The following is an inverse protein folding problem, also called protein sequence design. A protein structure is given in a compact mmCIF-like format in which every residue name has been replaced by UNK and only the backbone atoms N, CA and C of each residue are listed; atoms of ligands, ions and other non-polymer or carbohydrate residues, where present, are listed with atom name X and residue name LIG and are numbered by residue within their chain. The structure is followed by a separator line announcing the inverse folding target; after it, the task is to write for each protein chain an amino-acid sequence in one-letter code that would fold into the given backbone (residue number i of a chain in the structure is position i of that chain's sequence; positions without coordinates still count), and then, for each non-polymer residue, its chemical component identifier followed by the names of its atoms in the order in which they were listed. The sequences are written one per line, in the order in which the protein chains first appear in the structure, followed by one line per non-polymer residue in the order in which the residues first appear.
data_IF_059940967214
#
_entry.id   IF_059940967214
#
_cell.length_a   1.000
_cell.length_b   1.000
_cell.length_c   1.000
_cell.angle_alpha   90.00
_cell.angle_beta   90.00
_cell.angle_gamma   90.00
#
_symmetry.space_group_name_H-M   'P 1'
#
loop_
_entity.id
_entity.type
_entity.pdbx_description
1 polymer ?
#
# COMPACT_ATOMS: atom_id res chain seq x y z
N UNK A 1 59.33 17.36 -22.57
CA UNK A 1 59.29 15.74 -22.78
C UNK A 1 57.84 15.82 -23.02
N UNK A 2 56.99 16.07 -24.30
CA UNK A 2 56.53 14.86 -25.18
C UNK A 2 54.91 14.72 -24.51
N UNK A 3 54.08 14.64 -24.80
CA UNK A 3 53.24 14.95 -25.48
C UNK A 3 52.52 13.69 -26.17
N UNK A 4 51.23 13.48 -27.00
CA UNK A 4 50.85 12.86 -27.36
C UNK A 4 49.37 12.42 -27.30
N UNK A 5 47.99 12.59 -27.05
CA UNK A 5 47.17 13.34 -28.17
C UNK A 5 46.83 12.40 -29.22
N UNK A 6 45.24 12.22 -28.94
CA UNK A 6 44.17 11.95 -30.00
C UNK A 6 43.64 10.93 -31.02
N UNK A 7 42.62 10.62 -30.75
CA UNK A 7 41.44 10.73 -31.35
C UNK A 7 40.00 10.62 -31.38
N UNK A 8 38.92 11.47 -31.38
CA UNK A 8 37.49 11.17 -31.43
C UNK A 8 37.35 10.51 -33.41
N UNK A 9 36.11 10.02 -33.43
CA UNK A 9 34.96 10.37 -34.43
C UNK A 9 33.50 9.39 -33.95
N UNK A 10 32.86 9.98 -34.28
CA UNK A 10 31.66 10.28 -34.82
C UNK A 10 30.97 9.59 -35.76
N UNK A 11 29.42 9.42 -36.08
CA UNK A 11 28.40 8.77 -36.66
C UNK A 11 28.60 8.78 -38.03
N UNK A 12 27.99 8.09 -39.02
CA UNK A 12 26.64 8.93 -39.66
C UNK A 12 25.62 7.82 -39.93
N UNK A 13 24.91 8.76 -39.99
CA UNK A 13 23.29 8.52 -40.72
C UNK A 13 22.82 8.02 -42.03
N UNK A 14 22.01 7.29 -41.97
CA UNK A 14 21.29 7.56 -43.37
C UNK A 14 20.11 6.78 -43.37
N UNK A 15 18.73 7.35 -43.79
CA UNK A 15 17.48 6.66 -44.26
C UNK A 15 17.42 6.08 -45.32
N UNK A 16 16.72 5.29 -46.02
CA UNK A 16 15.69 4.95 -47.05
C UNK A 16 14.66 3.76 -46.64
N UNK A 17 13.11 3.39 -46.30
CA UNK A 17 12.21 3.95 -47.90
C UNK A 17 12.29 2.94 -48.60
N UNK A 18 11.21 1.56 -48.41
CA UNK A 18 10.71 1.67 -49.63
C UNK A 18 8.89 0.74 -49.52
N UNK A 19 8.31 1.71 -50.15
CA UNK A 19 7.01 1.04 -50.03
C UNK A 19 6.11 0.52 -51.00
N UNK A 20 4.89 -0.78 -50.97
CA UNK A 20 4.46 -0.50 -51.72
C UNK A 20 3.94 -2.29 -52.98
N UNK A 21 2.88 -2.46 -51.82
CA UNK A 21 1.51 -3.29 -53.42
C UNK A 21 1.95 -4.89 -53.52
N UNK A 22 0.89 -5.68 -53.55
CA UNK A 22 -0.17 -5.96 -53.91
C UNK A 22 -0.73 -7.43 -53.38
N UNK A 23 -1.70 -7.45 -52.95
CA UNK A 23 -3.50 -7.92 -53.36
C UNK A 23 -3.54 -9.32 -53.82
N UNK A 24 -4.15 -9.96 -53.37
CA UNK A 24 -5.17 -10.99 -54.14
C UNK A 24 -5.31 -12.44 -54.43
N UNK A 25 -6.00 -13.69 -54.67
CA UNK A 25 -6.60 -14.52 -53.44
C UNK A 25 -6.85 -16.05 -54.28
N UNK A 26 -6.78 -17.16 -53.77
CA UNK A 26 -7.29 -17.77 -53.96
C UNK A 26 -8.05 -18.48 -53.25
N UNK A 27 -9.52 -19.06 -53.64
CA UNK A 27 -10.69 -20.16 -52.82
C UNK A 27 -10.40 -21.34 -53.66
N UNK A 28 -10.10 -22.50 -53.15
CA UNK A 28 -11.28 -23.83 -52.83
C UNK A 28 -11.40 -24.76 -52.63
N UNK A 29 -12.49 -25.41 -51.81
CA UNK A 29 -12.88 -27.08 -50.80
C UNK A 29 -13.63 -27.23 -50.25
N UNK A 30 -14.66 -27.57 -51.29
CA UNK A 30 -15.95 -27.91 -50.46
C UNK A 30 -16.36 -29.45 -50.07
N UNK A 31 -16.56 -29.53 -49.16
CA UNK A 31 -17.15 -30.87 -48.49
C UNK A 31 -18.63 -30.36 -47.79
N UNK A 32 -20.03 -31.03 -47.98
CA UNK A 32 -21.28 -30.65 -47.09
C UNK A 32 -21.75 -32.44 -46.83
N UNK A 33 -22.56 -32.34 -46.19
CA UNK A 33 -23.27 -33.31 -45.72
C UNK A 33 -24.09 -32.89 -44.63
N UNK A 34 -25.55 -32.03 -45.08
CA UNK A 34 -26.62 -32.47 -45.38
C UNK A 34 -27.77 -33.05 -44.46
N UNK A 35 -28.52 -32.20 -43.89
CA UNK A 35 -29.85 -32.94 -43.56
C UNK A 35 -30.64 -33.97 -42.46
N UNK A 36 -31.69 -33.76 -41.82
CA UNK A 36 -32.76 -33.42 -42.14
C UNK A 36 -33.38 -33.08 -40.50
N UNK A 37 -34.09 -31.94 -40.34
CA UNK A 37 -35.37 -31.66 -40.85
C UNK A 37 -36.52 -32.09 -39.94
N UNK A 38 -37.35 -31.22 -39.71
CA UNK A 38 -38.60 -30.62 -39.84
C UNK A 38 -39.71 -30.62 -38.46
N UNK A 39 -40.00 -29.09 -38.33
CA UNK A 39 -40.90 -28.49 -38.76
C UNK A 39 -42.23 -28.93 -38.01
N UNK A 40 -43.54 -28.31 -37.29
CA UNK A 40 -43.95 -27.12 -38.28
C UNK A 40 -44.55 -25.92 -37.21
N UNK A 41 -44.77 -24.78 -37.48
CA UNK A 41 -45.50 -23.94 -38.09
C UNK A 41 -46.35 -23.66 -37.89
N UNK A 42 -47.07 -22.10 -37.32
CA UNK A 42 -47.96 -21.14 -37.86
C UNK A 42 -47.93 -19.46 -37.16
N UNK A 43 -47.17 -18.51 -37.67
CA UNK A 43 -48.02 -17.31 -38.29
C UNK A 43 -48.94 -16.98 -37.75
N UNK A 44 -49.09 -15.51 -37.41
CA UNK A 44 -49.26 -14.87 -37.96
C UNK A 44 -48.75 -12.95 -36.97
N UNK A 45 -48.78 -12.03 -38.27
CA UNK A 45 -47.59 -11.03 -37.84
C UNK A 45 -48.83 -9.65 -37.71
N UNK A 46 -48.06 -8.30 -37.01
CA UNK A 46 -48.48 -7.46 -35.78
C UNK A 46 -49.68 -6.02 -36.13
N UNK A 47 -49.53 -5.05 -35.26
CA UNK A 47 -48.64 -4.20 -34.28
C UNK A 47 -49.34 -3.43 -33.74
N UNK A 48 -48.84 -3.05 -32.22
CA UNK A 48 -48.16 -1.92 -31.96
C UNK A 48 -47.92 -1.32 -30.23
N UNK A 49 -47.19 -0.43 -30.50
CA UNK A 49 -46.83 0.18 -29.49
C UNK A 49 -47.27 0.04 -27.50
N UNK A 50 -46.04 -0.23 -27.29
CA UNK A 50 -45.80 1.49 -25.81
C UNK A 50 -46.81 0.67 -24.67
N UNK A 51 -45.55 1.10 -23.56
CA UNK A 51 -45.38 1.44 -21.72
C UNK A 51 -45.69 0.24 -21.08
N UNK A 52 -44.66 -0.06 -20.42
CA UNK A 52 -44.18 0.29 -18.66
C UNK A 52 -45.12 -0.65 -17.80
N UNK A 53 -44.00 -1.71 -17.72
CA UNK A 53 -44.25 -2.80 -16.53
C UNK A 53 -42.71 -2.91 -15.96
N UNK A 54 -42.04 -1.90 -14.78
CA UNK A 54 -40.82 -1.80 -13.84
C UNK A 54 -40.86 -3.60 -13.33
N UNK A 55 -39.94 -4.26 -13.42
CA UNK A 55 -39.46 -5.74 -13.18
C UNK A 55 -38.72 -4.70 -11.93
N UNK A 56 -39.33 -5.23 -10.27
CA UNK A 56 -38.43 -4.71 -9.56
C UNK A 56 -36.87 -4.91 -9.77
N UNK A 57 -35.67 -4.09 -9.62
CA UNK A 57 -34.33 -4.64 -9.57
C UNK A 57 -33.91 -5.11 -8.31
N UNK A 58 -33.21 -6.47 -8.89
CA UNK A 58 -32.68 -7.76 -7.64
C UNK A 58 -31.77 -6.84 -7.07
N UNK A 59 -31.60 -6.81 -5.70
CA UNK A 59 -30.86 -6.66 -4.50
C UNK A 59 -29.61 -7.20 -4.77
N UNK A 60 -28.58 -6.56 -5.73
CA UNK A 60 -26.90 -7.52 -5.61
C UNK A 60 -26.57 -8.13 -4.35
N UNK A 61 -26.82 -9.38 -3.74
CA UNK A 61 -26.50 -10.14 -2.36
C UNK A 61 -24.85 -9.52 -3.15
N UNK A 62 -24.77 -8.43 -1.55
CA UNK A 62 -23.10 -8.57 -1.10
C UNK A 62 -22.38 -9.56 -1.03
N UNK A 63 -21.74 -10.10 -1.57
CA UNK A 63 -20.58 -11.09 -1.24
C UNK A 63 -20.32 -11.27 0.49
N UNK A 64 -19.86 -12.17 1.08
CA UNK A 64 -19.68 -12.47 2.82
C UNK A 64 -18.53 -12.06 2.98
N UNK A 65 -17.24 -11.91 1.46
CA UNK A 65 -16.08 -11.12 1.50
C UNK A 65 -16.91 -9.43 1.74
N UNK A 66 -17.54 -9.10 0.89
CA UNK A 66 -16.96 -7.77 0.69
C UNK A 66 -18.24 -7.21 1.95
N UNK A 67 -19.51 -8.21 2.75
CA UNK A 67 -19.39 -7.50 4.56
C UNK A 67 -18.47 -7.65 5.14
N UNK A 68 -17.94 -8.63 5.12
CA UNK A 68 -16.22 -8.65 6.02
C UNK A 68 -15.47 -7.64 5.48
N UNK A 69 -15.33 -7.22 4.95
CA UNK A 69 -14.38 -6.25 4.41
C UNK A 69 -15.21 -4.82 5.10
N UNK A 70 -16.17 -4.74 4.65
CA UNK A 70 -17.37 -3.15 5.41
C UNK A 70 -17.05 -3.25 6.68
N UNK A 71 -17.25 -4.49 7.07
CA UNK A 71 -17.14 -4.56 8.60
C UNK A 71 -15.86 -4.05 8.96
N UNK A 72 -14.84 -4.48 8.34
CA UNK A 72 -13.62 -4.22 8.76
C UNK A 72 -13.18 -3.06 8.73
N UNK A 73 -13.40 -2.20 7.25
CA UNK A 73 -13.06 -1.04 7.22
C UNK A 73 -13.58 0.09 7.97
N UNK A 74 -14.88 -0.35 8.55
CA UNK A 74 -16.29 0.37 8.94
C UNK A 74 -15.86 -0.01 10.40
N UNK A 75 -15.06 -0.82 11.10
CA UNK A 75 -14.31 -0.94 12.36
C UNK A 75 -13.54 -0.15 12.33
N UNK A 76 -12.61 -0.47 11.60
CA UNK A 76 -11.04 0.68 11.68
C UNK A 76 -11.46 1.96 11.46
N UNK A 77 -12.57 2.73 10.62
CA UNK A 77 -13.14 3.57 10.57
C UNK A 77 -14.07 4.03 11.95
N UNK A 78 -14.86 3.34 12.46
CA UNK A 78 -15.50 4.04 13.83
C UNK A 78 -14.51 3.69 15.02
N UNK A 79 -13.80 3.16 14.94
CA UNK A 79 -12.13 2.98 16.18
C UNK A 79 -11.84 4.41 15.82
N UNK A 80 -11.17 4.55 14.11
CA UNK A 80 -10.30 6.01 14.52
C UNK A 80 -11.78 7.20 14.76
N UNK A 81 -12.85 6.65 14.48
CA UNK A 81 -14.44 8.26 14.83
C UNK A 81 -14.33 8.37 16.12
N UNK A 82 -14.94 6.80 17.20
CA UNK A 82 -15.11 7.06 18.25
C UNK A 82 -14.24 7.51 19.33
N UNK A 83 -12.92 7.66 18.90
CA UNK A 83 -12.07 8.45 19.49
C UNK A 83 -11.30 9.38 19.72
N UNK A 84 -11.97 10.20 18.38
CA UNK A 84 -11.81 11.76 18.34
C UNK A 84 -13.16 12.67 19.11
N UNK A 85 -14.65 12.04 19.49
CA UNK A 85 -15.16 13.02 19.93
C UNK A 85 -14.51 12.78 21.30
N UNK A 86 -13.45 12.52 21.81
CA UNK A 86 -13.30 12.49 23.86
C UNK A 86 -12.18 13.56 23.99
N UNK A 87 -11.62 14.41 22.43
CA UNK A 87 -10.80 15.13 22.39
C UNK A 87 -11.23 16.55 22.43
N UNK A 88 -12.01 16.98 22.86
CA UNK A 88 -12.59 18.32 22.61
C UNK A 88 -11.98 19.06 23.90
N UNK A 89 -10.84 18.68 24.30
CA UNK A 89 -9.63 20.44 24.71
C UNK A 89 -8.47 19.65 24.87
N UNK A 90 -7.80 20.09 24.12
CA UNK A 90 -6.50 21.54 24.52
C UNK A 90 -5.54 21.72 23.53
N UNK A 91 -5.25 22.94 23.04
CA UNK A 91 -4.85 23.72 21.77
C UNK A 91 -2.87 23.47 22.37
N UNK A 92 -2.08 23.46 21.58
CA UNK A 92 -1.19 23.52 21.09
C UNK A 92 0.29 23.78 22.46
N UNK A 93 1.30 23.03 22.24
CA UNK A 93 2.59 23.50 23.36
C UNK A 93 3.02 22.42 22.24
N UNK A 94 4.87 23.08 22.11
CA UNK A 94 6.11 22.07 21.19
C UNK A 94 6.71 21.43 22.27
N UNK A 95 7.62 20.71 21.43
CA UNK A 95 8.69 19.62 22.08
C UNK A 95 8.52 19.41 23.56
N UNK A 96 8.34 17.99 24.00
CA UNK A 96 8.80 17.23 24.73
C UNK A 96 9.00 15.38 24.30
N UNK A 97 9.82 15.04 24.61
CA UNK A 97 10.28 13.31 24.43
C UNK A 97 9.17 12.28 24.71
N UNK A 98 9.15 11.37 24.14
CA UNK A 98 8.37 10.28 23.86
C UNK A 98 8.75 9.34 25.49
N UNK A 99 7.37 9.86 26.05
CA UNK A 99 7.03 8.66 27.50
C UNK A 99 7.04 7.53 27.49
N UNK A 100 8.29 6.93 27.68
CA UNK A 100 8.80 4.91 27.84
C UNK A 100 8.10 4.53 28.94
N UNK A 101 7.11 3.50 29.06
CA UNK A 101 6.79 2.94 30.02
C UNK A 101 7.36 1.99 30.67
N UNK A 102 8.51 1.68 31.18
CA UNK A 102 9.36 0.19 31.65
C UNK A 102 8.70 -0.91 31.87
N UNK A 103 8.73 -2.16 31.69
CA UNK A 103 7.92 -3.13 32.49
C UNK A 103 8.71 -4.24 32.78
N UNK A 104 8.68 -3.47 34.71
CA UNK A 104 9.27 -4.98 35.28
C UNK A 104 8.21 -5.74 35.31
N UNK A 105 8.75 -7.01 35.90
CA UNK A 105 8.21 -8.36 35.87
C UNK A 105 7.76 -9.17 34.78
N UNK A 106 8.62 -10.01 33.98
CA UNK A 106 8.28 -11.42 33.31
C UNK A 106 9.19 -12.41 33.66
N UNK A 107 9.50 -13.07 34.64
CA UNK A 107 10.68 -13.93 34.98
C UNK A 107 10.85 -15.08 34.06
N UNK A 108 11.95 -15.50 33.09
CA UNK A 108 12.42 -16.33 32.83
C UNK A 108 12.01 -17.55 32.38
N UNK A 109 12.61 -17.81 31.45
CA UNK A 109 12.54 -18.96 30.57
C UNK A 109 13.50 -18.85 29.63
N UNK A 110 14.92 -19.66 29.50
CA UNK A 110 15.71 -19.98 27.93
C UNK A 110 15.27 -19.50 26.91
N UNK A 111 17.09 -18.59 26.66
CA UNK A 111 17.65 -19.10 25.08
C UNK A 111 17.21 -17.86 24.42
N UNK A 112 16.48 -17.20 24.25
CA UNK A 112 16.40 -15.67 23.05
C UNK A 112 15.89 -14.02 23.22
N UNK A 113 16.96 -13.83 24.23
CA UNK A 113 17.16 -12.76 24.62
C UNK A 113 16.53 -11.60 23.49
N UNK A 114 17.05 -11.82 22.61
CA UNK A 114 16.58 -11.13 20.81
C UNK A 114 15.43 -10.97 20.70
N UNK A 115 14.57 -12.18 21.17
CA UNK A 115 12.96 -12.33 20.95
C UNK A 115 12.27 -11.04 22.05
N UNK A 116 12.71 -11.06 22.62
CA UNK A 116 12.12 -10.51 24.20
C UNK A 116 11.85 -9.00 23.26
N UNK A 117 10.33 -8.28 24.41
CA UNK A 117 9.89 -7.26 23.97
C UNK A 117 11.08 -6.21 24.52
N UNK A 118 11.41 -5.50 23.89
CA UNK A 118 12.55 -4.59 24.65
C UNK A 118 11.64 -3.22 24.71
N UNK A 119 10.63 -2.59 23.82
CA UNK A 119 9.82 -1.24 24.16
C UNK A 119 8.34 -1.26 24.11
N UNK A 120 8.02 -0.84 25.03
CA UNK A 120 6.32 -0.40 24.65
C UNK A 120 5.89 0.62 24.84
N UNK A 121 5.30 1.45 23.71
CA UNK A 121 5.10 2.57 23.26
C UNK A 121 3.48 2.85 23.57
N UNK A 122 2.78 3.96 23.71
CA UNK A 122 1.86 4.56 23.26
C UNK A 122 1.12 5.57 22.41
N UNK A 123 0.21 5.44 21.31
CA UNK A 123 0.26 6.35 20.31
C UNK A 123 0.26 7.82 20.54
N UNK A 124 0.79 8.90 20.34
CA UNK A 124 0.50 10.13 20.55
C UNK A 124 -0.24 10.66 20.19
N UNK A 125 -0.83 9.98 19.46
CA UNK A 125 -2.48 10.24 18.22
C UNK A 125 -3.70 9.16 18.54
N UNK A 126 -3.39 7.95 19.23
CA UNK A 126 -4.13 6.97 19.57
C UNK A 126 -3.83 6.56 20.46
N UNK A 127 -3.73 6.53 22.04
CA UNK A 127 -3.43 5.74 23.16
C UNK A 127 -3.83 5.43 23.87
N UNK A 128 -4.88 4.66 23.20
CA UNK A 128 -5.45 3.36 23.24
C UNK A 128 -4.05 1.87 22.77
N UNK A 129 -3.67 1.94 21.56
CA UNK A 129 -2.99 1.37 20.98
C UNK A 129 -1.61 1.18 21.56
N UNK A 130 -1.71 -0.24 22.21
CA UNK A 130 0.07 -0.38 22.50
C UNK A 130 0.83 -1.17 21.64
N UNK A 131 1.73 -0.95 21.22
CA UNK A 131 2.67 -1.59 20.28
C UNK A 131 4.09 -1.71 21.21
N UNK A 132 4.44 -3.08 20.30
CA UNK A 132 5.42 -3.80 21.22
C UNK A 132 6.57 -3.75 20.32
N UNK A 133 7.48 -3.29 20.24
CA UNK A 133 9.42 -3.22 19.70
C UNK A 133 10.30 -4.59 20.73
N UNK A 134 10.52 -5.39 19.46
CA UNK A 134 12.12 -6.22 20.23
C UNK A 134 12.87 -5.58 20.50
N UNK A 135 13.17 -6.43 21.29
CA UNK A 135 15.35 -5.84 21.91
C UNK A 135 15.58 -5.50 20.41
N UNK A 136 15.97 -6.49 20.14
CA UNK A 136 17.05 -6.83 18.55
C UNK A 136 16.61 -5.29 17.92
N UNK A 137 15.08 -5.30 17.59
CA UNK A 137 14.51 -4.14 16.99
C UNK A 137 15.20 -3.02 17.19
N UNK A 138 15.45 -2.48 18.15
CA UNK A 138 15.96 -1.38 18.80
C UNK A 138 17.47 -1.08 19.00
N UNK A 139 17.65 -2.47 19.26
CA UNK A 139 19.61 -2.06 19.09
C UNK A 139 19.75 -2.12 17.68
N UNK A 140 19.31 -2.80 16.63
CA UNK A 140 19.18 -2.15 15.10
C UNK A 140 18.78 -0.97 14.99
N UNK A 141 18.11 -0.17 15.69
CA UNK A 141 17.43 1.38 15.14
C UNK A 141 18.58 1.96 16.02
N UNK A 142 19.29 1.65 17.33
CA UNK A 142 20.10 2.58 17.68
C UNK A 142 21.54 2.42 16.91
N UNK A 143 21.56 1.42 16.33
CA UNK A 143 23.09 1.17 15.31
C UNK A 143 23.24 1.51 14.21
N UNK A 144 22.11 2.16 13.26
CA UNK A 144 21.70 3.02 12.17
C UNK A 144 22.40 4.20 11.42
N UNK A 145 23.05 3.88 10.55
CA UNK A 145 23.48 4.90 9.97
C UNK A 145 22.27 6.21 9.33
N UNK A 146 23.39 7.17 9.24
CA UNK A 146 22.14 9.00 8.96
C UNK A 146 20.73 8.33 8.90
N UNK A 147 19.85 9.24 9.38
CA UNK A 147 18.41 8.89 8.49
C UNK A 147 17.98 9.92 8.41
N UNK A 148 17.33 9.79 6.91
CA UNK A 148 16.89 11.23 6.68
C UNK A 148 15.22 11.93 7.26
N UNK A 149 14.86 12.96 7.60
CA UNK A 149 13.98 13.56 7.79
C UNK A 149 13.04 14.22 7.02
N UNK A 150 11.73 14.37 6.76
CA UNK A 150 10.89 13.83 7.51
C UNK A 150 11.12 12.13 7.06
N UNK A 151 10.66 11.25 7.46
CA UNK A 151 9.80 9.91 7.01
C UNK A 151 8.21 9.95 6.56
N UNK A 152 8.34 8.86 5.79
CA UNK A 152 7.12 8.87 4.77
C UNK A 152 5.95 7.80 5.29
N UNK A 153 4.41 7.68 5.85
CA UNK A 153 3.87 6.63 6.27
C UNK A 153 2.70 6.73 5.46
N UNK A 154 2.59 5.75 4.75
CA UNK A 154 1.59 5.46 3.84
C UNK A 154 0.42 4.30 4.63
N UNK A 155 -1.12 4.69 4.16
CA UNK A 155 -2.27 4.32 5.35
C UNK A 155 -2.24 3.09 4.44
N UNK A 156 -3.25 1.99 5.03
CA UNK A 156 -3.60 1.08 4.58
C UNK A 156 -4.81 2.11 3.10
N UNK A 157 -4.92 1.25 2.50
CA UNK A 157 -5.59 1.33 0.49
C UNK A 157 -6.38 0.12 0.13
N UNK A 158 -5.96 -1.10 0.18
CA UNK A 158 -6.40 -1.60 -0.96
C UNK A 158 -6.00 -1.80 -2.11
N UNK A 159 -6.79 -2.01 -2.78
CA UNK A 159 -6.65 -1.95 -4.31
C UNK A 159 -7.05 -0.41 -4.68
N UNK A 160 -6.63 0.74 -3.75
CA UNK A 160 -6.31 1.67 -3.99
C UNK A 160 -4.70 1.94 -4.15
N UNK A 161 -3.57 0.87 -3.66
CA UNK A 161 -2.44 0.87 -4.38
C UNK A 161 -1.42 1.71 -5.49
N UNK A 162 -2.26 2.20 -6.65
CA UNK A 162 -2.10 3.04 -7.75
C UNK A 162 -1.99 3.85 -7.05
N UNK A 163 -2.35 4.33 -6.38
CA UNK A 163 -2.44 6.30 -5.77
C UNK A 163 -1.36 6.50 -4.61
N UNK A 164 -0.93 5.25 -3.99
CA UNK A 164 0.46 5.01 -3.39
C UNK A 164 1.87 5.38 -4.01
N UNK A 165 1.65 4.53 -4.86
CA UNK A 165 2.59 4.18 -5.96
C UNK A 165 2.93 5.52 -6.50
N UNK A 166 1.86 6.01 -7.23
CA UNK A 166 1.92 7.63 -7.80
C UNK A 166 2.06 8.92 -6.82
N UNK A 167 1.94 8.96 -5.52
CA UNK A 167 2.35 9.58 -4.16
C UNK A 167 4.18 9.18 -4.36
N UNK A 168 4.45 7.76 -4.09
CA UNK A 168 5.77 7.49 -4.23
C UNK A 168 6.91 8.10 -5.71
N UNK A 169 6.17 7.86 -6.66
CA UNK A 169 6.89 8.37 -7.92
C UNK A 169 7.32 10.02 -7.64
N UNK A 170 6.43 10.29 -7.24
CA UNK A 170 6.72 11.99 -6.86
C UNK A 170 7.71 12.16 -6.42
N UNK A 171 7.69 11.48 -4.95
CA UNK A 171 8.68 12.07 -4.15
C UNK A 171 9.96 11.28 -4.27
N UNK A 172 10.32 10.54 -4.87
CA UNK A 172 11.06 9.61 -4.84
C UNK A 172 11.97 10.64 -6.32
N UNK A 173 11.18 11.27 -7.06
CA UNK A 173 11.92 11.85 -8.47
C UNK A 173 12.01 13.86 -7.59
N UNK A 174 11.43 13.98 -6.86
CA UNK A 174 11.94 15.13 -6.18
C UNK A 174 12.77 15.26 -5.28
N UNK A 175 13.44 13.67 -4.78
CA UNK A 175 14.29 13.71 -3.85
C UNK A 175 13.87 13.92 -2.23
N UNK A 176 12.55 13.95 -2.17
CA UNK A 176 11.86 13.81 -0.73
C UNK A 176 12.31 12.08 -0.26
N UNK A 177 12.06 11.11 -0.60
CA UNK A 177 12.48 9.88 -0.56
C UNK A 177 13.68 9.55 -1.21
N UNK A 178 14.81 9.23 -0.15
CA UNK A 178 15.99 8.31 -0.30
C UNK A 178 16.53 7.64 -0.19
N UNK A 179 17.65 7.23 -0.02
CA UNK A 179 18.20 5.25 0.49
C UNK A 179 18.04 5.32 1.94
N UNK A 180 18.00 6.78 2.83
CA UNK A 180 18.07 7.08 4.07
C UNK A 180 16.54 7.35 4.58
N UNK A 181 15.60 7.22 3.81
CA UNK A 181 14.71 8.02 4.24
C UNK A 181 13.77 6.60 4.94
N UNK A 182 13.02 6.84 6.23
CA UNK A 182 12.19 5.96 6.71
C UNK A 182 10.95 5.83 6.11
N UNK A 183 10.33 4.63 5.82
CA UNK A 183 9.18 4.58 5.25
C UNK A 183 8.60 3.37 6.37
N UNK A 184 6.98 3.64 6.37
CA UNK A 184 6.51 3.15 7.30
C UNK A 184 4.82 2.84 6.61
N UNK A 185 4.74 1.52 6.81
CA UNK A 185 3.07 1.31 5.59
C UNK A 185 2.03 0.16 6.62
N UNK A 186 0.96 0.18 6.51
CA UNK A 186 0.15 -1.04 6.60
C UNK A 186 -0.70 -1.17 5.23
N UNK A 187 -1.02 -2.64 5.00
CA UNK A 187 -1.50 -3.28 3.77
C UNK A 187 -1.36 -2.59 2.58
N UNK A 188 -2.28 -1.87 1.81
CA UNK A 188 -1.16 -1.47 0.84
C UNK A 188 0.17 -0.51 0.73
N UNK A 189 -0.13 0.25 1.81
CA UNK A 189 0.91 1.04 2.27
C UNK A 189 2.71 0.44 2.40
N UNK A 190 2.23 -0.87 3.31
CA UNK A 190 3.29 -2.05 3.43
C UNK A 190 3.72 -2.32 2.28
N UNK A 191 2.93 -2.55 1.29
CA UNK A 191 3.58 -2.97 -0.31
C UNK A 191 4.34 -1.97 -1.25
N UNK A 192 4.05 -0.90 -0.78
CA UNK A 192 4.53 0.27 -1.18
C UNK A 192 5.90 0.38 -0.58
N UNK A 193 6.04 0.96 0.57
CA UNK A 193 7.49 0.77 1.40
C UNK A 193 7.98 -0.80 0.79
N UNK A 194 7.88 -1.69 0.90
CA UNK A 194 8.90 -2.68 0.53
C UNK A 194 9.03 -2.52 -1.53
N UNK A 195 8.02 -2.28 -1.91
CA UNK A 195 8.73 -2.10 -3.74
C UNK A 195 9.12 -0.62 -3.53
N UNK A 196 9.37 0.45 -2.90
CA UNK A 196 10.62 1.90 -2.72
C UNK A 196 11.64 1.11 -2.25
N UNK A 197 11.60 0.28 -0.98
CA UNK A 197 13.45 -0.32 -0.69
C UNK A 197 13.64 -1.26 -1.52
N UNK A 198 12.89 -2.04 -2.07
CA UNK A 198 13.49 -2.91 -3.30
C UNK A 198 14.20 -2.33 -4.47
N UNK A 199 13.91 -1.47 -4.72
CA UNK A 199 14.68 -0.28 -5.73
C UNK A 199 13.70 -0.63 -6.90
N UNK A 200 12.69 -1.21 -6.83
CA UNK A 200 11.26 -1.24 -8.33
C UNK A 200 11.52 -0.07 -8.59
N UNK A 201 10.82 0.25 -9.90
CA UNK A 201 10.12 1.59 -9.86
C UNK A 201 8.84 1.30 -9.66
N UNK A 202 8.31 2.31 -9.75
CA UNK A 202 6.57 2.97 -9.64
C UNK A 202 5.77 2.06 -11.12
N UNK A 203 6.44 2.39 -12.18
CA UNK A 203 5.75 2.01 -13.11
C UNK A 203 5.52 0.06 -13.27
N UNK A 204 6.28 -0.35 -13.44
CA UNK A 204 6.68 -1.67 -12.67
C UNK A 204 6.25 -2.51 -11.63
N UNK A 205 5.67 -1.74 -10.89
CA UNK A 205 4.64 -1.90 -9.44
C UNK A 205 3.41 -1.65 -9.99
N UNK A 206 3.13 -0.58 -10.94
CA UNK A 206 1.57 -0.57 -11.10
C UNK A 206 1.33 -1.45 -12.01
N UNK A 207 1.84 -1.60 -13.28
CA UNK A 207 2.06 -3.30 -14.28
C UNK A 207 1.70 -4.21 -12.96
N UNK A 208 2.42 -4.88 -12.17
CA UNK A 208 2.33 -5.74 -11.43
C UNK A 208 0.73 -4.98 -10.55
N UNK A 209 0.42 -4.80 -9.90
CA UNK A 209 -0.81 -4.27 -9.09
C UNK A 209 -2.20 -4.10 -10.70
N UNK A 210 -1.93 -4.06 -11.70
CA UNK A 210 -3.22 -4.10 -12.68
C UNK A 210 -3.14 -5.57 -13.14
N UNK A 211 -2.12 -6.29 -12.97
CA UNK A 211 -2.37 -7.68 -13.20
C UNK A 211 -2.82 -8.46 -12.16
N UNK A 212 -2.53 -7.83 -10.49
CA UNK A 212 -3.33 -7.96 -9.45
C UNK A 212 -5.15 -7.64 -9.59
N UNK A 213 -5.02 -6.63 -10.12
CA UNK A 213 -6.09 -6.32 -10.10
C UNK A 213 -7.06 -6.93 -11.04
N UNK A 214 -6.69 -6.93 -12.84
CA UNK A 214 -7.25 -7.93 -14.01
C UNK A 214 -7.55 -9.14 -13.20
N UNK A 215 -6.95 -10.19 -12.60
CA UNK A 215 -7.18 -11.54 -11.87
C UNK A 215 -8.27 -11.37 -11.02
N UNK A 216 -8.57 -10.40 -9.89
CA UNK A 216 -9.33 -10.12 -9.06
C UNK A 216 -10.99 -9.66 -9.87
N UNK A 217 -10.40 -9.22 -11.01
CA UNK A 217 -11.62 -8.38 -11.54
C UNK A 217 -12.45 -9.82 -12.30
N UNK A 218 -11.83 -10.28 -12.85
CA UNK A 218 -12.02 -11.74 -13.70
C UNK A 218 -12.49 -13.05 -12.40
N UNK A 219 -12.05 -13.10 -11.75
CA UNK A 219 -12.17 -14.50 -10.74
C UNK A 219 -12.45 -13.81 -9.50
N UNK A 220 -13.18 -12.87 -8.57
CA UNK A 220 -13.31 -12.11 -7.95
C UNK A 220 -12.14 -12.39 -6.32
N UNK A 221 -12.21 -11.50 -5.36
CA UNK A 221 -10.97 -11.14 -4.52
C UNK A 221 -10.87 -12.69 -3.57
N UNK A 222 -12.70 -12.42 -3.12
CA UNK A 222 -13.08 -13.44 -1.87
C UNK A 222 -12.00 -14.85 -2.07
N UNK A 223 -11.52 -14.84 -0.49
CA UNK A 223 -10.83 -16.15 -0.18
C UNK A 223 -9.27 -16.28 -1.34
N UNK A 224 -9.19 -15.25 -2.28
CA UNK A 224 -8.14 -15.57 -3.24
C UNK A 224 -6.61 -14.79 -3.27
N UNK A 225 -6.81 -13.20 -2.47
CA UNK A 225 -6.14 -12.32 -2.47
C UNK A 225 -5.15 -12.55 -1.95
N UNK A 226 -5.01 -13.28 -1.14
CA UNK A 226 -3.87 -13.60 -0.30
C UNK A 226 -2.89 -14.88 -1.15
N UNK A 227 -3.03 -15.47 -1.93
CA UNK A 227 -2.41 -16.16 -3.01
C UNK A 227 -1.79 -15.63 -3.70
N UNK A 228 -2.77 -15.10 -4.71
CA UNK A 228 -2.64 -14.24 -5.57
C UNK A 228 -1.11 -13.00 -5.71
N UNK A 229 -1.23 -12.29 -4.44
CA UNK A 229 -0.57 -11.28 -4.38
C UNK A 229 0.89 -11.89 -3.81
N UNK A 230 0.49 -13.30 -3.39
CA UNK A 230 2.09 -13.84 -2.37
C UNK A 230 2.93 -14.46 -4.06
N UNK A 231 2.00 -14.96 -4.81
CA UNK A 231 2.57 -15.49 -6.25
C UNK A 231 3.74 -14.42 -6.70
N UNK A 232 2.61 -12.79 -7.01
CA UNK A 232 3.56 -11.57 -7.49
C UNK A 232 4.56 -11.28 -7.01
N UNK A 233 4.90 -11.46 -4.99
CA UNK A 233 5.55 -10.74 -4.34
C UNK A 233 6.77 -11.62 -4.68
N UNK A 234 6.45 -13.25 -4.74
CA UNK A 234 7.49 -14.02 -5.01
C UNK A 234 8.26 -14.03 -6.51
N UNK A 235 7.46 -13.64 -6.98
CA UNK A 235 8.07 -13.42 -8.91
C UNK A 235 8.61 -12.34 -8.56
N UNK A 236 8.26 -10.90 -8.22
CA UNK A 236 8.62 -9.98 -8.41
C UNK A 236 9.42 -9.20 -7.61
N UNK A 237 9.49 -9.43 -6.27
CA UNK A 237 10.80 -9.38 -5.10
C UNK A 237 12.22 -9.42 -6.01
N UNK A 238 12.88 -8.57 -5.43
CA UNK A 238 14.62 -9.20 -5.92
C UNK A 238 14.93 -9.93 -4.39
N UNK A 239 15.72 -11.06 -4.54
CA UNK A 239 16.41 -12.14 -3.49
C UNK A 239 16.45 -11.39 -2.53
N UNK A 240 17.23 -9.99 -2.30
CA UNK A 240 18.03 -9.46 -1.16
C UNK A 240 16.49 -8.17 -0.56
N UNK A 241 15.63 -8.60 -1.08
CA UNK A 241 13.96 -6.99 -0.36
C UNK A 241 14.66 -7.07 0.80
N UNK A 242 14.48 -8.46 1.28
CA UNK A 242 14.58 -8.41 3.16
C UNK A 242 15.69 -7.41 3.45
N UNK A 243 16.86 -7.79 2.97
CA UNK A 243 17.82 -6.77 3.55
C UNK A 243 17.67 -5.34 3.15
N UNK A 244 17.41 -5.15 2.19
CA UNK A 244 17.22 -3.30 1.78
C UNK A 244 16.00 -3.38 2.35
N UNK A 245 15.18 -3.37 3.21
CA UNK A 245 14.22 -3.21 3.93
C UNK A 245 14.43 -3.43 5.03
N UNK A 246 15.27 -4.16 5.95
CA UNK A 246 15.51 -4.06 6.95
C UNK A 246 16.57 -2.54 7.68
N UNK A 247 15.54 -2.30 8.79
CA UNK A 247 15.50 -1.41 9.33
C UNK A 247 15.01 0.60 8.74
N UNK A 248 15.02 -0.03 7.26
CA UNK A 248 14.64 1.12 6.54
C UNK A 248 13.02 1.49 6.26
N UNK A 249 11.81 0.34 6.60
CA UNK A 249 10.30 -0.07 6.49
C UNK A 249 10.37 -0.51 7.89
N UNK A 250 8.80 0.45 7.68
CA UNK A 250 7.98 -0.26 9.03
C UNK A 250 6.89 -1.05 8.74
N UNK A 251 6.39 -2.07 8.53
CA UNK A 251 5.26 -2.58 8.28
C UNK A 251 4.50 -2.80 9.53
N UNK A 252 3.36 -2.02 9.93
CA UNK A 252 2.04 -2.65 10.21
C UNK A 252 1.32 -3.91 10.78
N UNK A 253 1.47 -4.85 11.83
CA UNK A 253 0.55 -5.21 12.05
C UNK A 253 -0.69 -5.39 13.44
N UNK A 254 -1.54 -6.10 13.25
CA UNK A 254 -2.52 -6.33 13.98
C UNK A 254 -2.25 -7.69 15.12
N UNK A 255 -1.75 -7.58 16.17
CA UNK A 255 -1.88 -9.06 16.92
C UNK A 255 -3.54 -9.02 17.78
N UNK A 256 -4.12 -10.31 17.59
CA UNK A 256 -4.98 -10.53 18.10
C UNK A 256 -4.67 -11.31 19.42
N UNK A 257 -5.40 -10.59 20.20
CA UNK A 257 -5.11 -10.66 21.66
C UNK A 257 -6.52 -10.57 22.57
N UNK A 258 -7.11 -10.30 23.54
CA UNK A 258 -8.06 -9.86 24.44
C UNK A 258 -8.18 -8.44 24.01
N UNK A 259 -7.37 -7.70 23.83
CA UNK A 259 -7.16 -6.62 23.53
C UNK A 259 -6.11 -6.78 22.64
N UNK A 260 -6.56 -5.97 21.00
CA UNK A 260 -5.54 -6.19 19.97
C UNK A 260 -4.30 -5.04 19.91
N UNK A 261 -3.21 -5.71 20.02
CA UNK A 261 -2.18 -4.72 19.80
C UNK A 261 -1.69 -4.59 18.44
N UNK A 262 -0.77 -3.66 18.36
CA UNK A 262 -0.01 -3.02 17.02
C UNK A 262 1.04 -3.93 16.74
N UNK A 263 2.08 -4.46 16.07
CA UNK A 263 3.03 -4.90 16.09
C UNK A 263 3.36 -4.32 15.13
N UNK A 264 5.57 -3.24 15.28
CA UNK A 264 5.72 -2.73 13.79
C UNK A 264 7.11 -3.80 13.66
N UNK A 265 6.93 -3.90 12.03
CA UNK A 265 8.19 -5.32 11.80
C UNK A 265 9.00 -4.18 11.00
N UNK A 266 10.38 -4.02 11.41
CA UNK A 266 11.12 -3.53 11.01
C UNK A 266 12.87 -4.51 10.20
N UNK A 267 12.45 -5.65 11.35
CA UNK A 267 13.58 -6.26 10.60
C UNK A 267 13.25 -7.68 10.91
N UNK A 268 13.56 -8.05 8.75
CA UNK A 268 13.30 -9.65 8.06
C UNK A 268 14.19 -10.32 7.94
N UNK A 269 14.06 -11.83 8.90
CA UNK A 269 15.06 -12.65 8.85
C UNK A 269 15.24 -13.52 7.68
N UNK A 270 14.93 -13.16 6.23
CA UNK A 270 14.83 -13.68 5.00
C UNK A 270 13.80 -13.09 3.91
N UNK A 271 13.93 -12.93 2.70
CA UNK A 271 12.83 -12.32 2.23
C UNK A 271 11.55 -12.84 1.92
N UNK A 272 11.12 -14.68 1.92
CA UNK A 272 10.34 -15.20 2.70
C UNK A 272 9.77 -14.58 4.03
N UNK A 273 10.45 -13.94 5.02
CA UNK A 273 9.79 -14.05 6.10
C UNK A 273 9.48 -12.33 5.77
N UNK A 274 9.92 -11.34 5.15
CA UNK A 274 9.18 -10.34 4.45
C UNK A 274 7.80 -9.70 3.68
N UNK A 275 7.67 -11.33 2.89
CA UNK A 275 6.41 -11.27 2.20
C UNK A 275 5.73 -11.89 3.19
N UNK A 276 6.10 -12.95 4.29
CA UNK A 276 4.94 -12.91 5.35
C UNK A 276 4.12 -11.90 5.97
N UNK A 277 5.75 -11.17 6.69
CA UNK A 277 5.35 -10.02 7.23
C UNK A 277 4.33 -8.92 6.27
N UNK A 278 4.28 -8.29 5.22
CA UNK A 278 3.50 -7.76 3.94
C UNK A 278 2.54 -8.30 3.97
N UNK A 279 2.24 -9.55 3.54
CA UNK A 279 0.75 -10.17 3.42
C UNK A 279 -0.13 -10.10 4.91
N UNK A 280 0.66 -10.72 5.83
CA UNK A 280 0.07 -10.59 6.91
C UNK A 280 -0.85 -9.26 7.20
N UNK A 281 0.11 -7.94 6.82
CA UNK A 281 -0.42 -6.34 7.01
C UNK A 281 -1.07 -6.40 5.94
N UNK A 282 -1.33 -6.67 5.19
CA UNK A 282 -3.05 -6.94 4.16
C UNK A 282 -4.39 -7.67 4.78
N UNK A 283 -3.32 -8.88 5.88
CA UNK A 283 -4.85 -9.80 5.93
C UNK A 283 -6.06 -9.60 6.65
N UNK A 284 -7.10 -9.52 5.61
CA UNK A 284 -8.47 -8.93 6.25
C UNK A 284 -9.49 -10.25 5.99
N UNK A 285 -9.77 -11.03 7.27
CA UNK A 285 -10.35 -12.15 7.07
C UNK A 285 -11.59 -12.42 6.28
N UNK A 286 -12.21 -13.43 5.58
CA UNK A 286 -12.72 -13.41 4.40
C UNK A 286 -12.60 -12.83 3.43
N UNK A 287 -11.52 -12.02 3.20
CA UNK A 287 -11.41 -11.11 2.19
C UNK A 287 -9.92 -12.26 1.15
N UNK A 288 -9.00 -11.99 2.26
CA UNK A 288 -7.39 -12.54 1.78
C UNK A 288 -7.66 -14.06 2.19
N UNK A 289 -8.06 -14.44 2.74
CA UNK A 289 -8.05 -16.24 3.10
C UNK A 289 -9.11 -16.50 3.73
N UNK A 290 -9.59 -17.87 3.91
CA UNK A 290 -10.92 -18.14 4.54
C UNK A 290 -10.52 -18.22 5.95
N UNK A 291 -9.20 -18.25 6.13
CA UNK A 291 -9.32 -18.36 7.68
C UNK A 291 -9.11 -17.27 8.40
N UNK A 292 -9.80 -17.38 9.93
CA UNK A 292 -10.09 -16.06 10.34
C UNK A 292 -8.80 -15.25 10.95
N UNK A 293 -7.95 -15.61 10.85
CA UNK A 293 -6.36 -15.13 10.94
C UNK A 293 -5.47 -15.16 10.52
N UNK A 294 -4.20 -14.75 10.11
CA UNK A 294 -2.89 -14.99 9.39
C UNK A 294 -1.83 -15.66 10.53
N UNK A 295 -1.57 -16.37 10.82
CA UNK A 295 0.12 -17.09 11.58
C UNK A 295 1.52 -16.19 10.98
N UNK A 296 1.76 -15.43 12.04
CA UNK A 296 3.20 -14.72 11.63
C UNK A 296 4.40 -14.49 12.83
N UNK A 297 5.33 -15.11 12.27
CA UNK A 297 6.25 -15.17 13.75
C UNK A 297 5.61 -15.84 14.91
N UNK A 298 4.63 -16.75 14.91
CA UNK A 298 3.92 -17.68 15.94
C UNK A 298 2.56 -16.75 16.84
N UNK A 299 2.45 -15.62 15.73
CA UNK A 299 1.43 -15.02 16.35
C UNK A 299 0.12 -15.02 15.61
N UNK A 300 -1.41 -14.65 16.21
CA UNK A 300 -2.44 -14.60 15.50
C UNK A 300 -2.28 -13.24 15.19
N UNK A 301 -2.62 -12.76 13.51
CA UNK A 301 -2.14 -11.47 13.25
C UNK A 301 -3.39 -11.43 12.22
N UNK A 302 -3.97 -10.32 11.88
CA UNK A 302 -4.68 -9.11 11.00
C UNK A 302 -4.01 -8.62 10.50
N UNK A 303 -4.55 -7.48 9.36
CA UNK A 303 -4.16 -6.48 8.69
C UNK A 303 -3.77 -5.21 9.70
N UNK A 304 -2.53 -4.13 9.51
CA UNK A 304 -2.06 -3.58 10.44
C UNK A 304 -2.90 -2.32 10.84
N UNK A 305 -4.05 -2.07 9.66
CA UNK A 305 -4.83 -0.83 9.54
C UNK A 305 -5.75 -0.55 10.68
N UNK A 306 -6.07 -1.94 11.48
CA UNK A 306 -6.54 -2.07 12.43
C UNK A 306 -6.47 -1.72 13.85
N UNK A 307 -5.11 -1.40 13.58
CA UNK A 307 -4.42 -0.63 14.54
C UNK A 307 -3.87 0.61 14.55
N UNK A 308 -2.97 0.74 13.22
CA UNK A 308 -2.25 1.21 12.32
C UNK A 308 -2.55 1.67 11.36
N UNK A 309 -4.00 2.86 11.06
CA UNK A 309 -3.81 3.06 9.55
C UNK A 309 -2.44 3.94 9.02
N UNK A 310 -1.86 4.39 9.75
CA UNK A 310 -0.84 4.92 9.18
C UNK A 310 0.46 4.72 10.48
N UNK A 311 1.08 4.04 10.33
CA UNK A 311 2.16 3.80 11.51
C UNK A 311 3.06 4.96 11.30
N UNK A 312 4.05 5.27 12.68
CA UNK A 312 5.09 5.98 12.80
C UNK A 312 6.03 5.43 11.95
N UNK A 313 7.15 6.67 11.53
CA UNK A 313 8.15 6.25 10.75
C UNK A 313 9.28 6.31 12.06
N UNK A 314 10.44 5.76 12.24
CA UNK A 314 11.87 6.18 12.52
C UNK A 314 12.44 7.59 12.49
N UNK A 315 12.04 8.47 11.57
CA UNK A 315 12.36 9.48 12.06
C UNK A 315 12.02 10.73 12.90
N UNK A 316 12.52 11.69 13.32
CA UNK A 316 11.99 12.71 14.34
C UNK A 316 10.67 13.20 13.81
N UNK A 317 10.19 13.50 12.51
CA UNK A 317 9.18 13.78 11.82
C UNK A 317 8.48 12.71 10.83
N UNK A 318 7.25 12.92 10.42
CA UNK A 318 6.68 11.80 9.75
C UNK A 318 5.89 12.86 8.61
N UNK A 319 5.52 12.49 7.63
CA UNK A 319 4.41 13.05 6.52
C UNK A 319 3.40 11.81 6.19
N UNK A 320 2.47 12.21 6.51
CA UNK A 320 1.40 10.86 6.25
C UNK A 320 0.79 10.91 5.01
N UNK A 321 0.64 9.82 4.72
CA UNK A 321 0.28 9.52 2.98
C UNK A 321 -1.47 8.86 3.17
N UNK A 322 -2.53 9.52 2.62
CA UNK A 322 -3.49 8.37 3.18
C UNK A 322 -4.26 8.65 1.33
N UNK A 323 -4.86 7.27 1.26
CA UNK A 323 -5.51 7.23 0.01
C UNK A 323 -6.93 8.09 -0.12
N UNK A 324 -7.63 7.78 1.05
CA UNK A 324 -8.76 8.74 1.45
C UNK A 324 -8.74 10.12 1.67
N UNK A 325 -9.73 10.63 1.33
CA UNK A 325 -9.74 12.21 1.88
C UNK A 325 -9.80 12.35 3.62
N UNK A 326 -8.78 12.97 4.13
CA UNK A 326 -8.54 13.33 5.22
C UNK A 326 -9.27 13.60 6.12
N UNK A 327 -10.49 14.81 5.23
CA UNK A 327 -11.11 14.99 6.06
C UNK A 327 -12.61 14.93 6.01
N UNK A 328 -13.04 13.97 5.68
CA UNK A 328 -13.81 13.03 5.97
C UNK A 328 -13.78 11.60 6.85
N UNK A 329 -11.95 11.56 7.12
CA UNK A 329 -12.07 10.59 8.03
C UNK A 329 -11.83 10.84 9.23
N UNK A 330 -12.01 12.23 9.27
CA UNK A 330 -11.61 13.24 10.79
C UNK A 330 -10.00 13.15 11.02
N UNK A 331 -9.11 13.05 10.45
CA UNK A 331 -7.87 12.20 10.62
C UNK A 331 -7.24 13.67 10.37
N UNK A 332 -6.32 14.48 11.74
CA UNK A 332 -5.64 15.58 11.50
C UNK A 332 -3.95 15.08 11.07
N UNK A 333 -2.83 16.01 10.91
CA UNK A 333 -1.78 15.98 10.41
C UNK A 333 -1.18 14.93 9.26
N UNK A 334 -2.51 14.53 8.53
CA UNK A 334 -2.43 14.20 7.08
C UNK A 334 -1.43 15.19 5.91
N UNK A 335 0.03 14.76 5.52
CA UNK A 335 0.38 15.44 4.74
C UNK A 335 0.05 15.94 3.60
N UNK A 336 -0.62 14.25 2.73
CA UNK A 336 -0.91 14.00 1.48
C UNK A 336 -1.69 12.93 1.10
N UNK A 337 -2.63 13.26 0.78
CA UNK A 337 -4.31 13.07 0.55
C UNK A 337 -5.09 13.46 -0.56
N UNK A 338 -6.00 13.09 -1.38
CA UNK A 338 -7.03 14.23 -2.32
C UNK A 338 -7.69 15.13 -1.89
N UNK A 339 -7.40 15.40 -0.88
CA UNK A 339 -8.21 17.10 -0.19
C UNK A 339 -6.62 18.21 -0.93
N UNK A 340 -5.32 17.34 -0.76
CA UNK A 340 -4.59 18.54 -1.50
C UNK A 340 -5.17 18.40 -2.59
N UNK A 341 -5.61 18.19 -3.99
CA UNK A 341 -6.51 18.62 -5.09
C UNK A 341 -7.73 18.10 -5.48
N UNK A 342 -8.86 18.59 -4.48
CA UNK A 342 -10.49 18.23 -4.64
C UNK A 342 -11.14 18.53 -5.76
N UNK A 343 -10.57 18.57 -7.10
CA UNK A 343 -11.32 19.17 -7.69
C UNK A 343 -11.30 17.75 -8.96
N UNK A 344 -12.48 17.00 -9.39
CA UNK A 344 -12.70 16.15 -10.47
C UNK A 344 -12.53 14.85 -9.80
N UNK A 345 -12.83 14.90 -7.94
CA UNK A 345 -12.45 13.63 -7.18
C UNK A 345 -13.71 12.67 -7.07
N UNK A 346 -13.69 11.34 -7.52
CA UNK A 346 -14.35 10.25 -7.25
C UNK A 346 -15.03 10.45 -5.85
N UNK A 347 -16.31 10.06 -5.49
CA UNK A 347 -16.89 10.25 -4.22
C UNK A 347 -15.97 9.22 -3.07
N UNK A 348 -16.14 9.30 -1.71
CA UNK A 348 -15.14 8.90 -0.83
C UNK A 348 -15.64 7.52 -0.94
N UNK A 349 -16.94 7.39 -0.61
CA UNK A 349 -17.52 6.08 -0.88
C UNK A 349 -17.04 5.15 -2.08
N UNK A 350 -16.96 5.66 -3.32
CA UNK A 350 -16.54 4.95 -4.15
C UNK A 350 -15.25 4.48 -4.25
N UNK A 351 -14.24 5.40 -3.63
CA UNK A 351 -13.04 5.21 -2.98
C UNK A 351 -13.25 4.12 -2.28
N UNK A 352 -13.71 3.88 -1.33
CA UNK A 352 -14.23 3.08 -0.14
C UNK A 352 -14.81 1.38 -0.88
N UNK A 353 -15.75 1.19 -1.60
CA UNK A 353 -15.85 0.50 -2.98
C UNK A 353 -14.32 -0.13 -3.50
N UNK A 354 -13.62 0.75 -4.05
CA UNK A 354 -12.32 0.37 -5.08
C UNK A 354 -11.52 -0.13 -4.00
N UNK A 355 -11.70 0.49 -2.57
CA UNK A 355 -10.29 -0.14 -1.84
C UNK A 355 -10.51 -1.91 -2.00
N UNK A 356 -11.91 -1.95 -1.61
CA UNK A 356 -11.80 -3.60 -1.55
C UNK A 356 -12.05 -3.97 -3.30
N UNK A 357 -13.38 -3.97 -3.90
CA UNK A 357 -12.75 -4.73 -5.46
C UNK A 357 -11.88 -3.41 -6.38
N UNK A 358 -11.19 -3.95 -6.88
CA UNK A 358 -10.47 -2.54 -8.18
C UNK A 358 -11.60 -2.62 -8.99
N UNK A 359 -11.21 -1.36 -9.22
CA UNK A 359 -11.25 -0.40 -9.91
C UNK A 359 -11.72 -0.50 -11.51
N UNK A 360 -12.40 -0.39 -12.53
CA UNK A 360 -12.08 -0.73 -13.87
C UNK A 360 -10.72 0.30 -14.58
N UNK A 361 -9.82 -0.76 -15.53
CA UNK A 361 -8.76 -0.31 -15.76
C UNK A 361 -8.38 1.21 -16.16
N UNK A 362 -8.94 2.23 -16.91
CA UNK A 362 -8.96 3.44 -16.90
C UNK A 362 -9.09 4.16 -15.10
N UNK A 363 -9.87 3.99 -14.69
CA UNK A 363 -10.35 4.15 -13.03
C UNK A 363 -8.49 3.96 -12.54
N UNK A 364 -8.30 2.68 -12.61
CA UNK A 364 -7.43 2.14 -11.65
C UNK A 364 -6.16 2.81 -12.12
N UNK A 365 -5.73 3.20 -13.58
CA UNK A 365 -4.63 3.95 -13.77
C UNK A 365 -4.51 6.07 -13.57
N UNK A 366 -5.99 5.53 -13.77
CA UNK A 366 -5.69 7.17 -13.12
C UNK A 366 -5.70 7.75 -11.70
N UNK A 367 -6.08 6.83 -10.81
CA UNK A 367 -5.59 6.65 -9.18
C UNK A 367 -4.43 7.04 -9.14
N UNK A 368 -3.37 6.53 -9.96
CA UNK A 368 -2.06 7.09 -9.51
C UNK A 368 -1.52 7.67 -10.74
N UNK A 369 -1.79 9.03 -11.70
CA UNK A 369 -1.84 10.39 -11.88
C UNK A 369 -2.59 11.04 -10.57
N UNK A 370 -3.93 10.49 -10.14
CA UNK A 370 -3.78 11.64 -8.95
C UNK A 370 -2.78 11.45 -7.74
N UNK A 371 -2.44 10.39 -7.31
CA UNK A 371 -1.81 10.13 -6.29
C UNK A 371 -0.17 11.39 -6.44
N UNK A 372 0.21 11.10 -7.71
CA UNK A 372 1.22 11.95 -8.13
C UNK A 372 0.77 13.90 -8.22
N UNK A 373 -0.59 13.63 -8.60
CA UNK A 373 -0.35 15.35 -8.77
C UNK A 373 -0.79 15.96 -7.03
N UNK A 374 -1.70 15.07 -6.32
CA UNK A 374 -1.50 15.31 -4.83
C UNK A 374 -0.40 15.38 -3.94
N UNK A 375 0.89 14.24 -4.40
CA UNK A 375 1.80 14.95 -3.91
C UNK A 375 2.52 16.02 -4.86
N UNK A 376 2.15 16.55 -5.98
CA UNK A 376 2.96 17.93 -6.54
C UNK A 376 2.52 18.97 -5.54
N UNK A 377 1.28 19.16 -5.31
CA UNK A 377 0.47 20.12 -4.68
C UNK A 377 1.10 20.17 -3.29
N UNK A 378 1.16 19.02 -2.69
CA UNK A 378 1.73 19.26 -1.15
C UNK A 378 3.62 19.65 -1.30
N UNK A 379 4.28 19.25 -2.35
CA UNK A 379 6.05 19.58 -2.76
C UNK A 379 5.47 20.98 -2.92
N UNK A 380 4.67 21.80 -3.69
CA UNK A 380 4.42 23.21 -3.84
C UNK A 380 4.55 24.52 -2.31
N UNK A 381 4.16 23.61 -1.15
CA UNK A 381 4.11 23.84 -0.19
C UNK A 381 5.01 23.76 1.01
N UNK A 382 5.75 22.95 0.46
CA UNK A 382 6.64 22.10 1.32
C UNK A 382 7.90 21.96 0.37
N UNK A 383 8.81 22.61 -0.23
CA UNK A 383 10.03 22.60 -0.66
C UNK A 383 10.70 21.70 -0.33
N UNK A 384 11.47 20.96 -1.00
CA UNK A 384 12.58 19.96 -0.50
C UNK A 384 13.68 20.27 -0.18
N UNK A 385 14.35 21.50 -0.22
CA UNK A 385 15.21 21.77 0.41
C UNK A 385 15.27 22.41 2.30
N UNK A 386 13.94 22.68 2.42
CA UNK A 386 13.39 23.44 3.61
C UNK A 386 13.06 22.46 4.40
N UNK A 387 12.12 21.04 3.83
CA UNK A 387 11.63 19.88 4.44
C UNK A 387 13.21 18.59 4.59
N UNK A 388 13.71 18.59 3.78
CA UNK A 388 14.40 17.66 3.99
C UNK A 388 15.76 17.05 4.35
N UNK A 389 16.17 16.75 6.01
CA UNK A 389 17.29 16.96 6.71
C UNK A 389 17.90 15.89 7.08
N UNK A 390 19.09 15.63 7.05
CA UNK A 390 19.87 14.61 7.87
C UNK A 390 20.27 14.48 9.24
N UNK A 391 19.41 14.01 9.75
CA UNK A 391 19.52 13.20 11.14
C UNK A 391 20.53 12.58 11.48
N UNK A 392 21.72 13.16 11.98
CA UNK A 392 22.82 12.44 12.70
C UNK A 392 22.39 11.88 13.66
N UNK A 393 23.08 10.84 14.29
CA UNK A 393 22.64 9.78 15.41
C UNK A 393 22.81 11.16 16.82
N UNK A 394 22.31 10.93 17.34
CA UNK A 394 22.71 12.39 18.90
C UNK A 394 23.48 11.41 19.50
N UNK A 395 25.17 11.66 19.15
CA UNK A 395 26.13 10.58 20.27
C UNK A 395 25.75 11.95 21.25
N UNK A 396 25.04 11.34 22.49
CA UNK A 396 25.02 11.86 23.97
C UNK A 396 26.62 11.80 24.48
N UNK A 397 27.20 12.79 23.96
CA UNK A 397 28.55 13.43 24.44
C UNK A 397 28.33 13.15 26.00
N UNK A 398 28.24 12.27 27.00
CA UNK A 398 28.28 12.38 28.52
C UNK A 398 29.59 13.04 28.92
N UNK A 399 29.69 14.62 28.36
CA UNK A 399 30.87 15.48 29.30
C UNK A 399 30.26 14.60 31.23
N UNK A 400 30.86 13.54 31.57
CA UNK A 400 31.23 13.74 32.92
C UNK A 400 32.14 14.60 32.99
N UNK A 401 31.38 15.73 33.56
CA UNK A 401 32.33 16.57 34.79
C UNK A 401 32.03 15.76 36.39
#
# INVERSE_FOLDING_TARGET
MASLFISHTLFPSKSRLFRGLTLYPHRHGFASFTNCSKNNNNLTTPPSQDRDKKLPSSKEKLSFAAATGELFLGIASKLIKNRLNNEDSTSLVFLRPRKRINESEVENNGNNDKERIGLVMKDEIEPEVIWEQRVKDIEAENERRVVTSPGFSFSGGGFLLPYHLGVAQFLIEKGYIQETTPLAGSSAGAIVCAVIASGATMDLALKVAKILADDCRRKGTALRLGAVLRDLLNEYLPPDSHTRCNGRIRVAITQILWRPRGLLVDQFDSREDLINAVITSSFIPGYVAARPAAIFRNRLCLDGGLTFFMPPTSASKTVRVCAFPASRMGVEGIGISPDCNPENRVTGRELFSWAREPADEENFERLFELGYLDAAVWGEQNPVEDIVVDESPLVENGSTT
#
